data_IF_789090517948
#
_entry.id   IF_789090517948
#
_cell.length_a   1.000
_cell.length_b   1.000
_cell.length_c   1.000
_cell.angle_alpha   90.00
_cell.angle_beta   90.00
_cell.angle_gamma   90.00
#
_symmetry.space_group_name_H-M   'P 1'
#
loop_
_entity.id
_entity.type
_entity.pdbx_description
1 polymer ?
#
# COMPACT_ATOMS: atom_id res chain seq x y z
N UNK A 1 10.70 29.97 -12.43
CA UNK A 1 9.08 30.51 -12.70
C UNK A 1 8.64 31.10 -11.35
N UNK A 2 8.35 32.00 -11.12
CA UNK A 2 8.15 32.26 -9.53
C UNK A 2 6.94 32.07 -9.05
N UNK A 3 6.87 31.75 -7.59
CA UNK A 3 6.38 30.46 -6.61
C UNK A 3 4.90 30.98 -6.81
N UNK A 4 4.55 32.41 -6.74
CA UNK A 4 2.93 33.10 -6.83
C UNK A 4 2.56 32.72 -8.48
N UNK A 5 3.52 32.60 -9.04
CA UNK A 5 2.84 32.33 -10.76
C UNK A 5 2.90 30.86 -10.87
N UNK A 6 3.56 29.53 -10.17
CA UNK A 6 3.26 28.36 -10.66
C UNK A 6 2.02 28.42 -9.34
N UNK A 7 2.04 28.69 -8.28
CA UNK A 7 0.48 28.06 -7.14
C UNK A 7 -0.85 28.23 -8.64
N UNK A 8 -0.79 29.72 -9.03
CA UNK A 8 -2.29 30.44 -9.99
C UNK A 8 -2.64 29.01 -10.77
N UNK A 9 -1.52 28.66 -11.95
CA UNK A 9 -1.45 28.34 -12.90
C UNK A 9 -1.72 26.54 -11.88
N UNK A 10 -1.19 26.02 -11.41
CA UNK A 10 -1.62 25.21 -10.68
C UNK A 10 -3.44 24.91 -10.23
N UNK A 11 -4.16 26.00 -9.84
CA UNK A 11 -5.11 26.34 -9.45
C UNK A 11 -6.15 26.73 -10.76
N UNK A 12 -5.68 27.22 -11.64
CA UNK A 12 -6.26 27.27 -13.04
C UNK A 12 -6.19 25.55 -13.55
N UNK A 13 -5.70 24.60 -13.37
CA UNK A 13 -5.44 23.07 -13.69
C UNK A 13 -6.71 22.92 -13.27
N UNK A 14 -6.04 22.59 -12.09
CA UNK A 14 -7.46 21.73 -10.91
C UNK A 14 -8.82 22.37 -11.23
N UNK A 15 -9.34 23.94 -11.34
CA UNK A 15 -10.51 24.37 -11.94
C UNK A 15 -10.80 23.89 -13.21
N UNK A 16 -9.58 23.46 -14.36
CA UNK A 16 -10.22 22.92 -15.23
C UNK A 16 -10.05 21.24 -15.12
N UNK A 17 -10.22 20.68 -14.02
CA UNK A 17 -10.21 19.41 -14.10
C UNK A 17 -8.85 18.58 -14.72
N UNK A 18 -7.78 19.41 -14.80
CA UNK A 18 -6.59 19.21 -15.50
C UNK A 18 -5.49 18.40 -14.61
N UNK A 19 -6.11 18.68 -13.53
CA UNK A 19 -5.10 17.95 -11.76
C UNK A 19 -6.52 17.73 -11.07
N UNK A 20 -6.31 16.10 -10.71
CA UNK A 20 -6.97 15.42 -9.57
C UNK A 20 -5.80 14.59 -8.71
N UNK A 21 -5.73 14.50 -7.51
CA UNK A 21 -5.00 14.36 -6.75
C UNK A 21 -5.54 13.15 -6.37
N UNK A 22 -6.47 12.96 -5.71
CA UNK A 22 -7.62 12.01 -5.48
C UNK A 22 -7.52 10.83 -6.95
N UNK A 23 -7.68 11.19 -8.21
CA UNK A 23 -6.58 10.20 -9.13
C UNK A 23 -5.64 9.80 -9.04
N UNK A 24 -4.64 10.74 -9.21
CA UNK A 24 -3.21 10.14 -8.91
C UNK A 24 -3.04 9.51 -7.87
N UNK A 25 -3.70 9.39 -6.40
CA UNK A 25 -3.62 8.38 -5.44
C UNK A 25 -4.17 7.35 -5.95
N UNK A 26 -5.23 7.49 -6.29
CA UNK A 26 -5.42 6.00 -6.61
C UNK A 26 -4.70 4.84 -7.97
N UNK A 27 -4.35 5.66 -9.05
CA UNK A 27 -3.35 5.59 -9.85
C UNK A 27 -1.69 4.94 -8.85
N UNK A 28 -1.39 5.50 -8.24
CA UNK A 28 -0.06 5.13 -7.44
C UNK A 28 -0.01 4.46 -6.40
N UNK A 29 -1.46 4.03 -5.62
CA UNK A 29 -1.57 3.12 -4.38
C UNK A 29 -2.05 1.65 -5.31
N UNK A 30 -3.05 1.98 -6.55
CA UNK A 30 -2.82 0.74 -7.14
C UNK A 30 -1.31 -0.13 -7.69
N UNK A 31 -0.61 0.87 -8.23
CA UNK A 31 0.69 0.31 -8.82
C UNK A 31 1.23 -0.66 -7.89
N UNK A 32 1.53 0.00 -6.41
CA UNK A 32 2.23 -0.40 -5.00
C UNK A 32 1.80 -1.43 -4.81
N UNK A 33 0.42 -1.50 -4.13
CA UNK A 33 -0.53 -2.68 -4.29
C UNK A 33 -0.42 -4.21 -5.23
N UNK A 34 -0.29 -3.96 -6.56
CA UNK A 34 0.09 -4.75 -7.60
C UNK A 34 1.64 -5.15 -7.92
N UNK A 35 2.19 -4.36 -6.41
CA UNK A 35 3.94 -4.98 -6.62
C UNK A 35 3.51 -5.49 -5.45
N UNK A 36 2.99 -6.16 -4.62
CA UNK A 36 2.59 -6.59 -3.22
C UNK A 36 2.87 -5.89 -2.00
N UNK A 37 2.81 -4.19 -1.90
CA UNK A 37 3.36 -3.39 -0.76
C UNK A 37 1.62 -3.77 0.00
N UNK A 38 1.94 -3.51 1.28
CA UNK A 38 0.97 -3.36 2.40
C UNK A 38 0.32 -1.68 2.35
N UNK A 39 -0.91 -1.34 3.04
CA UNK A 39 -1.18 0.02 2.99
C UNK A 39 -0.30 0.74 3.67
N UNK A 40 0.31 0.42 4.55
CA UNK A 40 1.00 1.37 5.26
C UNK A 40 2.47 2.02 4.64
N UNK A 41 3.10 1.26 4.12
CA UNK A 41 4.03 1.61 2.98
C UNK A 41 3.85 2.37 2.13
N UNK A 42 2.18 1.76 1.25
CA UNK A 42 1.92 2.72 0.51
C UNK A 42 1.31 4.01 0.64
N UNK A 43 0.94 4.29 1.72
CA UNK A 43 0.76 5.94 2.48
C UNK A 43 1.56 6.54 2.74
N UNK A 44 2.85 5.85 3.26
CA UNK A 44 3.91 6.41 3.39
C UNK A 44 4.84 6.75 2.11
N UNK A 45 4.59 6.17 0.82
CA UNK A 45 5.26 6.92 -0.05
C UNK A 45 4.01 7.53 -1.08
N UNK A 46 3.21 8.06 -0.64
CA UNK A 46 1.73 8.92 -1.59
C UNK A 46 2.61 10.12 -0.84
N UNK A 47 2.27 9.94 0.76
CA UNK A 47 2.89 11.34 1.23
C UNK A 47 4.30 11.36 1.46
N UNK A 48 5.12 11.25 1.07
CA UNK A 48 6.46 11.02 0.47
C UNK A 48 6.49 11.83 -0.77
N UNK A 49 5.67 11.53 -1.94
CA UNK A 49 5.35 12.11 -2.80
C UNK A 49 4.52 13.59 -2.77
N UNK A 50 3.71 14.11 -1.64
CA UNK A 50 3.06 15.14 -1.46
C UNK A 50 2.19 15.14 -1.67
N UNK A 51 1.37 13.92 -1.74
CA UNK A 51 0.22 13.76 -1.63
C UNK A 51 -0.85 14.20 0.10
N UNK A 52 -1.58 14.75 -0.12
CA UNK A 52 -2.76 15.18 1.37
C UNK A 52 -3.21 14.06 1.92
N UNK A 53 -3.32 13.84 3.13
CA UNK A 53 -3.68 12.81 3.78
C UNK A 53 -5.27 12.76 3.56
N UNK A 54 -5.74 14.09 3.54
CA UNK A 54 -7.37 13.77 3.04
C UNK A 54 -7.61 12.96 1.45
N UNK A 55 -6.88 13.20 0.89
CA UNK A 55 -6.69 12.62 -0.52
C UNK A 55 -6.43 10.94 -0.56
N UNK A 56 -5.73 10.83 0.31
CA UNK A 56 -5.00 9.88 0.70
C UNK A 56 -6.38 8.59 1.39
N UNK A 57 -6.98 9.24 2.43
CA UNK A 57 -7.88 8.81 3.15
C UNK A 57 -9.26 8.68 2.26
N UNK A 58 -9.64 9.62 1.51
CA UNK A 58 -11.00 9.36 0.50
C UNK A 58 -10.24 8.11 -0.51
N UNK A 59 -9.49 8.26 -1.28
CA UNK A 59 -8.79 7.40 -1.96
C UNK A 59 -9.26 5.73 -1.65
N UNK A 60 -8.38 5.75 -0.44
CA UNK A 60 -8.79 4.23 0.49
C UNK A 60 -9.98 3.90 0.78
N UNK A 61 -10.92 4.95 1.37
CA UNK A 61 -12.63 4.77 0.92
C UNK A 61 -13.12 4.40 -0.31
N UNK A 62 -12.86 4.56 -1.05
CA UNK A 62 -13.21 4.26 -2.17
C UNK A 62 -12.67 2.90 -3.39
N UNK A 63 -12.01 2.63 -2.53
CA UNK A 63 -11.02 1.79 -3.21
C UNK A 63 -10.72 0.33 -2.50
N UNK A 64 -11.02 0.50 -0.65
CA UNK A 64 -10.85 -0.52 -0.13
C UNK A 64 -9.39 -1.23 0.04
N UNK A 65 -8.54 -0.12 0.00
CA UNK A 65 -7.06 -0.91 -0.61
C UNK A 65 -6.38 -1.34 0.75
N UNK A 66 -6.79 -0.44 1.70
CA UNK A 66 -6.29 -1.10 2.99
C UNK A 66 -6.92 -2.47 3.40
N UNK A 67 -8.53 -2.40 3.33
CA UNK A 67 -8.89 -3.75 3.39
C UNK A 67 -8.78 -5.08 2.34
N UNK A 68 -7.72 -4.54 1.77
CA UNK A 68 -7.66 -6.08 0.81
C UNK A 68 -6.06 -6.31 1.31
N UNK A 69 -5.45 -5.62 2.40
CA UNK A 69 -3.75 -6.16 3.11
C UNK A 69 -3.57 -7.75 3.13
N UNK A 70 -4.75 -8.18 3.60
CA UNK A 70 -4.39 -9.52 4.49
C UNK A 70 -4.84 -10.36 3.09
N UNK A 71 -5.41 -10.28 1.89
CA UNK A 71 -5.24 -10.49 0.57
C UNK A 71 -3.98 -10.49 -0.44
N UNK A 72 -3.34 -9.41 0.00
CA UNK A 72 -2.22 -9.18 -0.99
C UNK A 72 -1.21 -9.82 0.11
N UNK A 73 -0.96 -9.82 1.55
CA UNK A 73 -0.12 -10.47 2.23
C UNK A 73 0.22 -11.99 2.56
N UNK A 74 -0.99 -12.88 2.17
CA UNK A 74 -1.49 -14.21 1.41
C UNK A 74 -0.96 -14.37 0.25
N UNK A 75 -0.79 -13.38 -0.78
CA UNK A 75 -0.77 -13.78 -1.95
C UNK A 75 1.00 -13.57 -2.08
N UNK A 76 1.70 -12.95 -1.47
CA UNK A 76 2.70 -12.88 -1.46
C UNK A 76 3.65 -13.59 -0.63
N UNK A 77 2.91 -14.28 0.23
CA UNK A 77 3.45 -15.71 1.46
C UNK A 77 3.32 -16.85 0.20
N UNK A 78 2.33 -17.27 -0.54
CA UNK A 78 1.74 -18.32 -1.57
C UNK A 78 2.83 -18.15 -2.64
N UNK A 79 3.52 -17.10 -3.05
CA UNK A 79 4.30 -16.78 -4.12
C UNK A 79 5.55 -17.07 -3.49
N UNK A 80 6.12 -17.34 -2.63
CA UNK A 80 7.60 -17.09 -2.15
C UNK A 80 7.32 -18.72 -1.66
N UNK A 81 6.32 -19.49 -0.95
CA UNK A 81 6.04 -20.84 -0.60
C UNK A 81 6.95 -21.74 -1.75
N UNK A 82 5.94 -21.46 -2.69
CA UNK A 82 6.04 -21.80 -4.25
C UNK A 82 7.32 -21.87 -4.94
N UNK A 83 8.19 -20.65 -4.64
CA UNK A 83 9.63 -20.16 -5.24
C UNK A 83 10.42 -21.08 -4.09
N UNK A 84 10.17 -22.64 -3.33
CA UNK A 84 11.16 -22.93 -2.24
C UNK A 84 11.54 -21.78 -1.14
N UNK A 85 11.20 -20.68 -1.09
CA UNK A 85 11.80 -19.61 -0.43
C UNK A 85 10.73 -19.34 1.07
N UNK A 86 10.18 -20.33 1.22
CA UNK A 86 9.30 -20.39 2.66
C UNK A 86 9.83 -20.27 3.88
N UNK A 87 11.21 -20.18 4.51
CA UNK A 87 11.17 -19.61 5.24
C UNK A 87 11.21 -18.60 6.35
N UNK A 88 10.01 -18.89 7.09
CA UNK A 88 9.47 -17.81 7.91
C UNK A 88 10.10 -16.46 8.23
N UNK A 89 11.34 -16.77 8.66
CA UNK A 89 11.98 -15.60 8.97
C UNK A 89 11.91 -14.71 7.75
N UNK A 90 12.64 -15.09 6.89
CA UNK A 90 12.86 -14.41 5.76
C UNK A 90 11.71 -13.62 5.01
N UNK A 91 10.48 -14.72 5.17
CA UNK A 91 8.72 -14.24 4.47
C UNK A 91 8.63 -13.21 5.73
N UNK A 92 8.70 -13.35 6.77
CA UNK A 92 7.78 -12.14 7.66
C UNK A 92 8.52 -10.45 7.43
N UNK A 93 10.23 -10.97 7.44
CA UNK A 93 11.03 -9.48 7.27
C UNK A 93 10.70 -8.73 5.97
N UNK A 94 10.75 -9.57 5.05
CA UNK A 94 10.35 -9.22 3.55
C UNK A 94 8.54 -8.38 3.45
N UNK A 95 7.48 -9.16 4.23
CA UNK A 95 6.01 -8.56 4.31
C UNK A 95 6.73 -7.15 5.49
N UNK A 96 7.39 -7.10 6.43
CA UNK A 96 7.91 -5.86 6.94
C UNK A 96 7.91 -5.11 6.41
N UNK A 97 9.55 -5.28 5.75
CA UNK A 97 9.93 -4.23 4.75
C UNK A 97 8.94 -3.70 3.53
N UNK A 98 7.62 -4.33 3.52
CA UNK A 98 6.59 -3.75 1.96
C UNK A 98 5.39 -3.51 3.23
N UNK A 99 5.11 -3.16 4.25
CA UNK A 99 4.47 -2.23 5.18
C UNK A 99 3.34 -3.08 5.72
N UNK A 100 3.47 -4.40 5.89
CA UNK A 100 2.28 -5.15 6.35
C UNK A 100 2.22 -4.90 8.03
N UNK A 101 1.31 -5.29 8.58
CA UNK A 101 1.39 -5.15 9.99
C UNK A 101 1.56 -6.18 10.38
N UNK A 102 2.50 -6.30 11.79
CA UNK A 102 3.49 -7.09 12.32
C UNK A 102 2.48 -8.42 12.86
N UNK A 103 1.03 -7.66 13.04
CA UNK A 103 0.29 -9.39 14.01
C UNK A 103 -0.25 -9.89 12.51
N UNK A 104 -0.91 -9.68 11.63
CA UNK A 104 -0.94 -9.71 10.24
C UNK A 104 0.08 -10.68 9.86
N UNK A 105 1.16 -10.08 10.11
CA UNK A 105 2.25 -11.09 9.79
C UNK A 105 2.55 -12.66 10.20
N UNK A 106 2.55 -11.83 11.79
CA UNK A 106 2.85 -13.63 12.45
C UNK A 106 1.41 -14.63 12.05
N UNK A 107 0.39 -13.95 12.33
CA UNK A 107 -0.66 -14.91 12.12
C UNK A 107 -1.01 -15.74 10.65
N UNK A 108 -0.81 -14.93 9.21
CA UNK A 108 -0.51 -15.38 7.99
C UNK A 108 0.55 -16.28 8.37
N UNK A 109 1.97 -16.52 8.95
CA UNK A 109 2.75 -17.45 8.82
C UNK A 109 2.11 -18.30 9.61
N UNK A 110 1.54 -18.31 10.73
CA UNK A 110 1.32 -19.61 11.44
C UNK A 110 0.46 -20.42 10.72
N UNK A 111 -0.67 -19.64 9.95
CA UNK A 111 -1.39 -20.11 9.16
C UNK A 111 -0.83 -21.10 8.29
N UNK A 112 0.27 -20.28 7.52
CA UNK A 112 1.01 -21.21 6.56
C UNK A 112 2.13 -22.62 6.29
N UNK A 113 2.27 -22.31 7.95
CA UNK A 113 3.23 -22.69 8.61
C UNK A 113 2.47 -24.70 9.39
N UNK A 114 1.21 -24.13 9.76
CA UNK A 114 1.20 -25.51 10.13
C UNK A 114 0.81 -25.04 11.71
N UNK A 115 1.07 -24.33 11.82
CA UNK A 115 1.62 -24.03 13.67
C UNK A 115 -0.25 -23.31 14.01
N UNK A 116 -0.85 -24.41 13.91
CA UNK A 116 -2.41 -23.84 14.63
C UNK A 116 -1.91 -23.76 15.79
N UNK A 117 -1.97 -22.90 16.32
CA UNK A 117 -2.34 -22.60 17.94
C UNK A 117 -3.50 -23.13 18.35
N UNK A 118 -3.20 -24.67 18.83
CA UNK A 118 -4.54 -25.21 19.84
C UNK A 118 -4.65 -24.24 20.82
N UNK A 119 -6.26 -23.54 20.80
CA UNK A 119 -6.97 -23.52 21.35
C UNK A 119 -7.64 -24.56 22.28
#
# INVERSE_FOLDING_TARGET
MPPRTASRLVAECEARGLVDDSAGVRLWAGHWARQGYGWAAIRAKLEARGFGSDAIEDADARSGLAAEDESRARAVIAARLRRGRGDRRRVGRALAERGFDPDLIERLLDEATGHSVSS
#
